data_IF_028635913367
#
_entry.id   IF_028635913367
#
_cell.length_a   1.000
_cell.length_b   1.000
_cell.length_c   1.000
_cell.angle_alpha   90.00
_cell.angle_beta   90.00
_cell.angle_gamma   90.00
#
_symmetry.space_group_name_H-M   'P 1'
#
loop_
_entity.id
_entity.type
_entity.pdbx_description
1 polymer ?
#
# COMPACT_ATOMS: atom_id res chain seq x y z
N UNK A 1 -3.88 30.89 -59.32
CA UNK A 1 -5.10 31.36 -58.80
C UNK A 1 -5.90 31.17 -59.67
N UNK A 2 -6.87 30.65 -59.68
CA UNK A 2 -8.74 31.19 -59.62
C UNK A 2 -9.49 29.83 -59.25
N UNK A 3 -10.67 30.88 -58.70
CA UNK A 3 -11.56 30.27 -57.45
C UNK A 3 -13.00 30.35 -58.15
N UNK A 4 -13.55 29.36 -58.32
CA UNK A 4 -14.87 29.23 -59.42
C UNK A 4 -15.41 27.37 -59.42
N UNK A 5 -16.17 27.01 -59.20
CA UNK A 5 -17.44 27.27 -58.58
C UNK A 5 -18.47 25.91 -58.00
N UNK A 6 -19.37 25.71 -56.87
CA UNK A 6 -20.76 25.16 -57.15
C UNK A 6 -20.70 23.76 -57.54
N UNK A 7 -21.32 22.72 -56.39
CA UNK A 7 -22.72 22.03 -56.76
C UNK A 7 -21.99 20.84 -55.41
N UNK A 8 -23.40 21.05 -54.45
CA UNK A 8 -24.37 20.64 -54.06
C UNK A 8 -24.62 18.93 -54.53
N UNK A 9 -24.67 18.22 -53.51
CA UNK A 9 -25.33 16.91 -53.66
C UNK A 9 -25.51 16.23 -51.50
N UNK A 10 -26.66 16.84 -51.47
CA UNK A 10 -26.75 15.60 -50.29
C UNK A 10 -28.89 15.37 -51.02
N UNK A 11 -28.96 13.78 -50.69
CA UNK A 11 -29.66 13.53 -49.46
C UNK A 11 -29.40 12.08 -49.26
N UNK A 12 -30.32 11.57 -47.96
CA UNK A 12 -31.15 10.70 -47.24
C UNK A 12 -30.29 9.02 -47.47
N UNK A 13 -30.74 7.87 -46.81
CA UNK A 13 -31.29 7.73 -45.58
C UNK A 13 -31.58 6.43 -45.04
N UNK A 14 -30.86 5.70 -44.48
CA UNK A 14 -31.89 4.64 -43.64
C UNK A 14 -31.46 3.11 -44.89
N UNK A 15 -32.04 1.63 -44.27
CA UNK A 15 -31.15 1.57 -42.89
C UNK A 15 -31.32 -0.57 -43.86
N UNK A 16 -30.15 -0.61 -43.51
CA UNK A 16 -30.41 -2.58 -42.99
C UNK A 16 -29.78 -3.00 -41.40
N UNK A 17 -30.72 -4.20 -41.14
CA UNK A 17 -30.22 -4.65 -40.04
C UNK A 17 -30.42 -6.11 -40.11
N UNK A 18 -30.21 -6.63 -38.94
CA UNK A 18 -30.52 -8.07 -38.69
C UNK A 18 -29.16 -8.95 -38.86
N UNK A 19 -28.36 -9.54 -38.17
CA UNK A 19 -27.59 -10.48 -37.58
C UNK A 19 -27.11 -10.78 -36.31
N UNK A 20 -28.30 -10.92 -34.98
CA UNK A 20 -28.47 -12.28 -34.80
C UNK A 20 -27.16 -13.05 -34.57
N UNK A 21 -26.42 -13.20 -32.79
CA UNK A 21 -25.50 -14.26 -32.91
C UNK A 21 -25.88 -14.88 -31.40
N UNK A 22 -26.94 -15.93 -31.34
CA UNK A 22 -27.39 -17.07 -29.70
C UNK A 22 -26.29 -17.02 -29.79
N UNK A 23 -25.70 -17.51 -28.56
CA UNK A 23 -24.57 -18.45 -27.69
C UNK A 23 -25.08 -19.00 -26.80
N UNK A 24 -25.21 -20.18 -26.61
CA UNK A 24 -26.20 -21.28 -25.25
C UNK A 24 -26.05 -21.05 -24.00
N UNK A 25 -26.48 -20.92 -23.42
CA UNK A 25 -26.62 -20.79 -21.93
C UNK A 25 -26.27 -22.67 -21.45
N UNK A 26 -25.20 -23.07 -20.93
CA UNK A 26 -24.78 -24.21 -20.23
C UNK A 26 -25.09 -23.59 -18.22
N UNK A 27 -26.14 -24.27 -17.66
CA UNK A 27 -26.53 -24.18 -16.53
C UNK A 27 -25.90 -25.28 -15.83
N UNK A 28 -24.48 -24.89 -15.58
CA UNK A 28 -23.55 -25.45 -14.20
C UNK A 28 -23.97 -25.09 -12.91
N UNK A 29 -24.77 -26.11 -12.09
CA UNK A 29 -25.26 -25.68 -10.72
C UNK A 29 -24.11 -26.52 -9.46
N UNK A 30 -23.42 -25.61 -8.94
CA UNK A 30 -22.16 -25.77 -7.96
C UNK A 30 -23.33 -26.48 -6.69
N UNK A 31 -23.45 -27.83 -6.21
CA UNK A 31 -23.99 -28.10 -5.71
C UNK A 31 -23.06 -28.58 -4.27
N UNK A 32 -23.37 -27.32 -3.39
CA UNK A 32 -22.67 -27.00 -1.88
C UNK A 32 -23.39 -27.16 -0.72
N UNK A 33 -22.61 -28.39 0.32
CA UNK A 33 -23.57 -28.24 1.17
C UNK A 33 -23.63 -27.67 2.53
N UNK A 34 -24.95 -28.04 3.23
CA UNK A 34 -25.42 -27.14 4.08
C UNK A 34 -24.69 -27.70 5.71
N UNK A 35 -23.68 -27.24 6.23
CA UNK A 35 -22.88 -27.01 7.28
C UNK A 35 -23.74 -26.35 8.72
N UNK A 36 -24.93 -26.96 9.03
CA UNK A 36 -25.89 -26.30 10.19
C UNK A 36 -24.88 -26.41 11.34
N UNK A 37 -23.67 -25.73 11.64
CA UNK A 37 -23.14 -25.02 12.66
C UNK A 37 -24.91 -24.87 14.41
N UNK A 38 -25.11 -25.65 14.87
CA UNK A 38 -25.77 -25.69 15.82
C UNK A 38 -25.10 -24.13 17.03
N UNK A 39 -25.63 -23.12 16.92
CA UNK A 39 -25.44 -22.65 17.87
C UNK A 39 -25.99 -22.51 19.35
N UNK A 40 -24.95 -23.30 20.34
CA UNK A 40 -25.39 -23.60 21.81
C UNK A 40 -24.88 -22.28 22.60
N UNK A 41 -25.96 -21.36 22.64
CA UNK A 41 -26.03 -20.35 23.40
C UNK A 41 -25.62 -20.64 24.74
N UNK A 42 -24.32 -19.48 24.92
CA UNK A 42 -23.68 -19.78 26.25
C UNK A 42 -24.08 -18.43 26.91
N UNK A 43 -25.34 -18.32 27.91
CA UNK A 43 -25.16 -17.17 28.60
C UNK A 43 -24.00 -17.09 29.79
N UNK A 44 -22.83 -16.26 29.30
CA UNK A 44 -21.85 -15.91 30.48
C UNK A 44 -22.51 -14.50 31.23
N UNK A 45 -22.39 -15.22 32.51
CA UNK A 45 -22.54 -14.18 33.69
C UNK A 45 -21.35 -13.43 33.58
N UNK A 46 -21.93 -11.83 33.96
CA UNK A 46 -21.10 -11.06 33.92
C UNK A 46 -20.25 -10.72 35.79
N UNK A 47 -18.89 -10.79 35.81
CA UNK A 47 -18.33 -10.67 36.88
C UNK A 47 -17.82 -9.12 36.89
N UNK A 48 -17.25 -8.29 38.32
CA UNK A 48 -17.21 -6.92 38.06
C UNK A 48 -15.75 -7.21 38.32
N UNK A 49 -15.25 -6.32 37.87
CA UNK A 49 -13.60 -5.64 38.02
C UNK A 49 -12.95 -5.67 39.21
N UNK A 50 -11.48 -6.21 38.75
CA UNK A 50 -10.89 -5.78 40.01
C UNK A 50 -9.65 -4.64 39.56
N UNK A 51 -9.59 -4.09 40.33
CA UNK A 51 -8.75 -2.54 40.01
C UNK A 51 -6.78 -2.95 39.71
N UNK A 52 -6.43 -2.21 38.83
CA UNK A 52 -4.56 -2.14 38.87
C UNK A 52 -3.97 -2.14 40.01
N UNK A 53 -3.02 -3.46 40.01
CA UNK A 53 -1.93 -2.67 40.71
C UNK A 53 -1.18 -2.56 39.98
N UNK A 54 0.20 -1.43 40.32
CA UNK A 54 1.27 -1.18 39.70
C UNK A 54 2.33 -1.75 40.11
N UNK A 55 3.13 -2.90 38.59
CA UNK A 55 4.31 -3.05 39.03
C UNK A 55 5.98 -1.99 38.76
N UNK A 56 6.36 -1.95 39.74
CA UNK A 56 8.09 -1.15 40.06
C UNK A 56 8.98 -1.99 39.39
N UNK A 57 9.84 -1.15 38.58
CA UNK A 57 11.23 -1.94 38.08
C UNK A 57 11.88 -1.81 38.86
N UNK A 58 13.07 -3.20 38.66
CA UNK A 58 13.93 -3.31 39.27
C UNK A 58 15.26 -2.27 38.53
N UNK A 59 16.21 -2.28 39.93
CA UNK A 59 17.50 -0.89 39.69
C UNK A 59 18.43 -1.91 38.84
N UNK A 60 19.61 -0.69 37.97
CA UNK A 60 20.42 -1.52 37.80
C UNK A 60 21.78 -1.76 38.40
N UNK A 61 22.80 -2.54 37.91
CA UNK A 61 23.60 -2.51 38.19
C UNK A 61 24.87 -2.49 37.25
N UNK A 62 25.89 -2.27 37.42
CA UNK A 62 27.22 -1.95 36.81
C UNK A 62 28.56 -2.12 37.12
N UNK A 63 29.25 -1.69 36.99
CA UNK A 63 31.04 -2.53 37.60
C UNK A 63 31.04 -3.93 36.93
N UNK A 64 32.43 -4.74 36.66
CA UNK A 64 34.10 -3.70 36.46
C UNK A 64 34.49 -4.73 35.04
N UNK A 65 35.18 -4.79 34.43
CA UNK A 65 36.15 -4.05 34.64
C UNK A 65 37.51 -4.51 35.50
N UNK A 66 38.54 -5.95 34.98
CA UNK A 66 39.59 -5.50 35.32
C UNK A 66 40.53 -6.42 33.86
N UNK A 67 41.40 -6.29 34.13
CA UNK A 67 42.68 -6.39 32.54
C UNK A 67 43.73 -7.10 32.80
N UNK A 68 44.92 -7.17 32.00
CA UNK A 68 46.06 -7.44 32.02
C UNK A 68 46.50 -8.80 31.03
N UNK A 69 47.48 -9.29 30.10
CA UNK A 69 48.46 -8.50 29.67
C UNK A 69 49.54 -9.27 28.33
N UNK A 70 49.67 -8.79 27.55
CA UNK A 70 51.17 -8.68 26.58
C UNK A 70 51.43 -9.78 26.01
N UNK A 71 52.14 -10.07 25.14
CA UNK A 71 52.82 -10.73 23.96
C UNK A 71 53.18 -10.75 22.85
N UNK A 72 53.62 -10.28 21.92
CA UNK A 72 55.38 -10.02 21.44
C UNK A 72 55.57 -11.24 20.95
N UNK A 73 56.49 -11.50 20.00
CA UNK A 73 56.82 -10.39 18.89
C UNK A 73 56.68 -11.62 17.32
N UNK A 74 56.96 -10.75 16.26
CA UNK A 74 58.44 -10.17 15.82
C UNK A 74 57.93 -10.33 14.40
N UNK A 75 59.10 -9.63 13.77
CA UNK A 75 59.54 -9.12 12.21
C UNK A 75 59.15 -10.10 11.18
N UNK A 76 58.96 -9.03 10.22
CA UNK A 76 58.61 -9.75 8.48
C UNK A 76 59.06 -8.52 7.36
N UNK A 77 59.80 -7.89 7.48
CA UNK A 77 60.08 -7.00 6.98
C UNK A 77 59.99 -7.22 5.06
N UNK A 78 59.50 -6.94 4.36
CA UNK A 78 59.85 -6.99 2.64
C UNK A 78 59.02 -6.57 2.00
N UNK A 79 59.23 -4.99 1.00
CA UNK A 79 58.41 -4.24 -0.07
C UNK A 79 59.37 -3.69 -1.01
N UNK A 80 58.65 -3.19 -1.73
CA UNK A 80 57.26 -3.24 -2.53
C UNK A 80 57.16 -3.35 -3.71
N UNK A 81 55.75 -4.04 -4.33
CA UNK A 81 55.54 -4.12 -5.36
C UNK A 81 54.00 -3.32 -5.88
N UNK A 82 54.14 -2.52 -6.82
CA UNK A 82 53.06 -1.41 -6.71
C UNK A 82 52.25 -1.94 -7.63
N UNK A 83 50.78 -1.76 -7.59
CA UNK A 83 49.92 -1.38 -8.55
C UNK A 83 48.34 -0.87 -7.49
N UNK A 84 48.59 0.29 -6.87
CA UNK A 84 47.36 1.29 -7.35
C UNK A 84 46.88 1.42 -8.50
N UNK A 85 45.65 1.15 -8.87
CA UNK A 85 45.17 2.80 -9.24
C UNK A 85 44.32 2.84 -7.53
N UNK A 86 44.47 4.20 -6.90
CA UNK A 86 43.97 4.67 -6.25
C UNK A 86 42.73 4.94 -6.96
N UNK A 87 41.36 4.74 -6.57
CA UNK A 87 40.28 5.16 -6.86
C UNK A 87 40.40 6.03 -5.55
N UNK A 88 40.54 7.36 -6.41
CA UNK A 88 39.67 8.83 -5.28
C UNK A 88 38.85 8.51 -5.21
N UNK A 89 37.88 7.76 -4.40
CA UNK A 89 36.68 8.20 -3.75
C UNK A 89 36.49 9.35 -3.51
N UNK A 90 36.10 10.39 -4.62
CA UNK A 90 35.35 11.97 -4.27
C UNK A 90 34.37 12.01 -3.28
N UNK A 91 34.39 11.52 -2.02
CA UNK A 91 33.80 12.23 -1.10
C UNK A 91 32.76 13.50 -1.63
N UNK A 92 32.29 13.67 -2.03
CA UNK A 92 31.40 14.62 -2.19
C UNK A 92 30.81 15.09 -1.22
N UNK A 93 30.69 16.43 -0.80
CA UNK A 93 30.45 17.04 0.98
C UNK A 93 28.75 16.58 1.22
N UNK A 94 28.26 17.01 2.03
CA UNK A 94 27.20 16.50 2.77
C UNK A 94 26.32 17.62 1.95
N UNK A 95 26.48 18.59 1.94
CA UNK A 95 26.01 20.18 1.65
C UNK A 95 25.87 19.71 -0.58
N UNK A 96 26.74 19.18 -0.81
CA UNK A 96 26.92 18.91 -2.02
C UNK A 96 26.01 17.62 -2.76
N UNK A 97 26.29 16.48 -1.79
CA UNK A 97 24.92 15.29 -1.45
C UNK A 97 23.50 15.98 -1.93
N UNK A 98 22.96 16.73 -1.20
CA UNK A 98 22.04 17.09 -0.76
C UNK A 98 21.11 18.08 -1.88
N UNK A 99 22.23 19.05 -2.50
CA UNK A 99 21.81 19.84 -3.81
C UNK A 99 21.86 18.79 -5.12
N UNK A 100 22.81 17.87 -5.20
CA UNK A 100 22.89 16.90 -5.95
C UNK A 100 21.29 15.99 -5.84
N UNK A 101 20.65 15.76 -4.44
CA UNK A 101 19.66 14.76 -4.62
C UNK A 101 18.18 16.03 -5.12
N UNK A 102 18.73 17.08 -4.74
CA UNK A 102 17.43 18.33 -5.23
C UNK A 102 17.51 18.67 -6.82
N UNK A 103 18.79 18.18 -7.33
CA UNK A 103 19.02 18.29 -8.73
C UNK A 103 17.89 16.92 -9.39
N UNK A 104 18.81 15.83 -8.64
CA UNK A 104 17.96 14.75 -9.20
C UNK A 104 16.52 14.29 -9.36
N UNK A 105 15.74 14.80 -7.92
CA UNK A 105 14.46 14.98 -8.07
C UNK A 105 13.85 15.86 -9.05
N UNK A 106 14.33 16.69 -9.50
CA UNK A 106 13.91 17.92 -10.53
C UNK A 106 14.16 17.32 -11.69
N UNK A 107 15.16 16.39 -12.12
CA UNK A 107 14.94 15.94 -13.29
C UNK A 107 13.94 15.03 -13.84
N UNK A 108 13.73 14.81 -15.11
CA UNK A 108 12.83 13.52 -15.60
C UNK A 108 13.92 12.27 -15.55
N UNK A 109 12.90 11.26 -16.03
CA UNK A 109 13.46 9.97 -15.40
C UNK A 109 14.49 9.42 -16.72
N UNK A 110 14.69 10.22 -17.66
CA UNK A 110 15.00 9.41 -18.74
C UNK A 110 16.50 10.12 -18.52
N UNK A 111 16.56 12.03 -18.05
CA UNK A 111 17.54 12.72 -17.85
C UNK A 111 18.26 12.04 -16.33
N UNK A 112 17.46 11.08 -15.76
CA UNK A 112 18.05 11.30 -14.24
C UNK A 112 18.86 9.71 -15.33
N UNK A 113 18.53 8.89 -15.75
CA UNK A 113 19.52 7.59 -16.09
C UNK A 113 20.65 8.73 -16.70
N UNK A 114 20.95 9.37 -17.62
CA UNK A 114 21.33 10.11 -18.39
C UNK A 114 22.58 10.69 -17.47
N UNK A 115 22.43 10.99 -16.53
CA UNK A 115 22.59 11.90 -14.72
C UNK A 115 23.69 10.77 -14.54
N UNK A 116 23.23 9.44 -13.93
CA UNK A 116 23.47 8.39 -13.37
C UNK A 116 24.88 7.98 -14.53
N UNK A 117 24.45 8.12 -15.09
CA UNK A 117 25.97 7.53 -16.56
C UNK A 117 26.71 8.27 -16.42
N UNK A 118 26.90 9.23 -16.55
CA UNK A 118 27.18 10.71 -16.06
C UNK A 118 28.40 10.37 -15.31
N UNK A 119 27.89 10.31 -13.78
CA UNK A 119 28.47 10.31 -12.59
C UNK A 119 29.45 9.42 -12.72
N UNK A 120 28.87 7.91 -13.17
CA UNK A 120 28.99 6.23 -13.05
C UNK A 120 30.63 6.76 -14.31
N UNK A 121 30.77 7.15 -15.34
CA UNK A 121 32.12 7.48 -16.00
C UNK A 121 33.06 8.18 -15.61
N UNK A 122 32.84 8.87 -14.55
CA UNK A 122 33.00 9.72 -13.30
C UNK A 122 33.69 8.97 -12.02
N UNK A 123 33.21 7.06 -11.96
CA UNK A 123 33.47 6.64 -10.85
C UNK A 123 32.87 6.50 -9.64
N UNK A 124 32.06 7.96 -10.29
CA UNK A 124 31.12 8.20 -8.84
C UNK A 124 29.22 7.26 -8.84
N UNK A 125 29.14 6.23 -7.97
CA UNK A 125 27.96 5.29 -8.00
C UNK A 125 26.70 6.54 -7.07
N UNK A 126 25.81 7.15 -8.21
CA UNK A 126 25.14 8.37 -8.12
C UNK A 126 23.59 7.46 -6.72
N UNK A 127 23.66 6.06 -7.36
CA UNK A 127 22.54 4.99 -7.08
C UNK A 127 23.24 4.95 -5.43
N UNK A 128 24.51 4.89 -4.91
CA UNK A 128 24.76 4.66 -3.89
C UNK A 128 25.17 5.64 -2.79
N UNK A 129 25.38 6.86 -3.43
CA UNK A 129 25.95 8.16 -3.00
C UNK A 129 24.32 9.06 -2.45
N UNK A 130 23.54 9.02 -3.35
CA UNK A 130 21.91 9.76 -3.17
C UNK A 130 21.05 8.52 -2.38
N UNK A 131 22.10 7.28 -1.66
CA UNK A 131 21.05 6.39 -1.06
C UNK A 131 19.75 5.59 -2.04
N UNK A 132 19.73 5.88 -3.09
CA UNK A 132 18.40 5.55 -4.09
C UNK A 132 18.42 4.05 -4.07
N UNK A 133 19.27 3.55 -3.66
CA UNK A 133 19.10 2.24 -3.70
C UNK A 133 18.63 1.23 -2.09
N UNK A 134 19.32 2.13 -1.19
CA UNK A 134 18.78 2.03 -0.01
C UNK A 134 16.98 2.65 -0.11
N UNK A 135 17.07 3.35 -0.28
CA UNK A 135 15.57 3.94 -0.19
C UNK A 135 14.46 3.24 -1.05
N UNK A 136 14.92 2.63 -2.15
CA UNK A 136 14.52 1.75 -2.69
C UNK A 136 13.87 0.09 -2.25
N UNK A 137 15.01 -0.36 -1.45
CA UNK A 137 14.78 -1.51 -0.90
C UNK A 137 13.53 -1.21 0.06
N UNK A 138 14.21 -0.01 0.79
CA UNK A 138 12.58 0.47 1.96
C UNK A 138 11.53 0.54 1.67
N UNK A 139 11.25 1.19 0.37
CA UNK A 139 10.10 1.55 0.25
C UNK A 139 8.89 -0.15 -0.57
N UNK A 140 10.17 -1.01 -0.74
CA UNK A 140 9.93 -2.79 -1.32
C UNK A 140 9.76 -3.54 0.09
N UNK A 141 10.76 -3.37 1.19
CA UNK A 141 10.43 -4.11 2.59
C UNK A 141 8.68 -3.42 3.35
N UNK A 142 8.32 -2.10 2.85
CA UNK A 142 7.50 -1.36 3.78
C UNK A 142 6.17 -2.20 3.13
N UNK A 143 6.00 -2.08 1.69
CA UNK A 143 5.41 -2.85 0.62
C UNK A 143 5.19 -3.91 0.80
N UNK A 144 6.01 -4.68 1.07
CA UNK A 144 6.00 -5.82 1.50
C UNK A 144 5.10 -6.31 2.65
N UNK A 145 5.85 -5.91 3.83
CA UNK A 145 5.14 -5.40 5.08
C UNK A 145 3.63 -4.92 5.40
N UNK A 146 3.14 -4.13 4.60
CA UNK A 146 1.80 -4.02 4.35
C UNK A 146 1.15 -4.54 3.20
N UNK A 147 1.45 -5.78 2.60
CA UNK A 147 0.79 -6.49 2.13
C UNK A 147 0.54 -7.58 3.01
N UNK A 148 1.35 -8.10 3.66
CA UNK A 148 1.43 -9.11 4.63
C UNK A 148 0.45 -9.23 5.71
N UNK A 149 0.57 -7.49 6.29
CA UNK A 149 -0.68 -7.10 7.46
C UNK A 149 -2.11 -7.10 6.94
N UNK A 150 -2.39 -6.76 5.79
CA UNK A 150 -3.39 -6.43 5.05
C UNK A 150 -3.84 -7.84 4.88
N UNK A 151 -3.35 -8.80 4.64
CA UNK A 151 -3.70 -10.75 4.50
C UNK A 151 -3.64 -10.70 5.96
N UNK A 152 -3.41 -10.44 6.94
CA UNK A 152 -3.79 -10.68 8.01
C UNK A 152 -5.00 -9.29 9.07
N UNK A 153 -5.50 -8.86 8.31
CA UNK A 153 -6.81 -7.84 9.17
C UNK A 153 -7.92 -8.54 8.55
N UNK A 154 -8.92 -8.55 9.37
CA UNK A 154 -10.50 -8.37 8.82
C UNK A 154 -11.58 -6.97 8.96
N UNK A 155 -11.70 -7.13 7.56
CA UNK A 155 -12.12 -5.48 7.02
C UNK A 155 -14.01 -5.84 7.30
N UNK A 156 -14.25 -6.71 7.95
CA UNK A 156 -16.01 -7.24 8.43
C UNK A 156 -16.27 -5.83 9.32
N UNK A 157 -17.23 -4.79 8.94
CA UNK A 157 -18.04 -4.18 9.16
C UNK A 157 -19.09 -4.92 10.46
N UNK A 158 -18.89 -4.93 11.57
CA UNK A 158 -19.75 -5.24 12.23
C UNK A 158 -20.02 -3.95 12.96
N UNK A 159 -21.45 -3.90 14.28
CA UNK A 159 -21.30 -2.48 14.45
C UNK A 159 -20.47 -2.24 16.14
N UNK A 160 -19.82 -3.63 16.74
CA UNK A 160 -18.63 -3.18 17.41
C UNK A 160 -17.33 -2.93 16.62
N UNK A 161 -16.63 -3.64 15.41
CA UNK A 161 -15.50 -2.47 14.70
C UNK A 161 -16.32 -1.19 14.24
N UNK A 162 -16.95 -1.29 13.71
CA UNK A 162 -17.32 0.40 13.16
C UNK A 162 -17.27 1.30 14.62
N UNK A 163 -17.70 0.75 15.41
CA UNK A 163 -18.09 1.86 16.94
C UNK A 163 -16.41 2.11 17.44
N UNK A 164 -16.00 0.46 17.35
CA UNK A 164 -14.22 1.11 18.19
C UNK A 164 -13.14 1.73 16.97
N UNK A 165 -13.37 1.71 15.83
CA UNK A 165 -12.66 2.33 14.92
C UNK A 165 -12.98 4.04 14.95
N UNK A 166 -14.03 3.98 15.08
CA UNK A 166 -14.89 5.37 15.31
C UNK A 166 -13.95 6.13 16.43
N UNK A 167 -14.13 5.22 17.82
CA UNK A 167 -13.61 5.83 18.82
C UNK A 167 -12.52 6.40 19.02
N UNK A 168 -11.13 5.31 18.38
CA UNK A 168 -10.14 5.71 18.06
C UNK A 168 -9.59 7.06 17.19
N UNK A 169 -10.41 7.06 16.17
CA UNK A 169 -9.80 8.19 15.06
C UNK A 169 -10.83 9.52 16.00
N UNK A 170 -12.04 9.33 16.42
CA UNK A 170 -12.57 10.33 17.01
C UNK A 170 -11.89 11.10 18.24
N UNK A 171 -11.35 10.29 19.55
CA UNK A 171 -10.11 10.60 20.46
C UNK A 171 -8.55 11.20 20.05
N UNK A 172 -8.48 10.69 18.78
CA UNK A 172 -7.15 10.75 18.16
C UNK A 172 -6.41 9.95 19.00
N UNK A 173 -6.53 8.61 19.31
CA UNK A 173 -5.94 7.13 19.88
C UNK A 173 -4.65 7.00 18.97
N UNK A 174 -4.98 6.95 17.52
CA UNK A 174 -4.21 6.58 16.30
C UNK A 174 -3.67 8.13 15.82
N UNK A 175 -2.45 8.31 15.40
CA UNK A 175 -2.02 9.15 14.46
C UNK A 175 -2.09 9.10 13.05
N UNK A 176 -2.58 9.64 12.13
CA UNK A 176 -2.23 9.38 10.87
C UNK A 176 -0.92 9.16 10.40
N UNK A 177 -0.48 7.76 9.92
CA UNK A 177 1.26 8.05 9.47
C UNK A 177 1.11 8.37 8.11
N UNK A 178 2.30 8.89 8.50
CA UNK A 178 3.05 9.52 6.82
C UNK A 178 3.19 8.61 5.90
N UNK A 179 2.63 8.33 4.53
CA UNK A 179 2.49 7.55 3.41
C UNK A 179 4.18 7.27 2.76
N UNK A 180 4.83 8.20 3.32
CA UNK A 180 6.14 8.02 2.75
C UNK A 180 7.48 7.40 3.83
N UNK A 181 7.14 7.79 5.06
CA UNK A 181 8.17 7.10 5.89
C UNK A 181 7.79 6.41 7.07
N UNK A 182 6.33 6.10 7.00
CA UNK A 182 5.69 5.29 7.87
C UNK A 182 6.27 3.65 7.39
N UNK A 183 6.09 2.76 8.68
CA UNK A 183 5.83 1.39 8.69
C UNK A 183 4.40 0.53 7.53
N UNK A 184 4.96 -0.35 6.96
CA UNK A 184 4.10 -0.97 5.99
C UNK A 184 3.04 -1.81 7.40
N UNK A 185 3.37 -1.59 8.23
CA UNK A 185 2.29 -2.24 9.36
C UNK A 185 1.11 -1.05 9.73
N UNK A 186 1.84 0.14 9.77
CA UNK A 186 1.02 1.31 10.57
C UNK A 186 0.34 1.71 9.33
N UNK A 187 0.74 1.85 8.32
CA UNK A 187 -0.18 2.13 6.59
C UNK A 187 -1.41 1.64 6.34
N UNK A 188 -0.92 0.11 7.25
CA UNK A 188 -1.98 -1.47 6.69
C UNK A 188 -2.79 -1.09 8.01
N UNK A 189 -2.58 -0.93 9.30
CA UNK A 189 -3.85 -0.36 10.19
C UNK A 189 -4.15 0.79 10.21
N UNK A 190 -3.80 1.89 9.70
CA UNK A 190 -4.15 3.18 9.32
C UNK A 190 -5.59 2.86 9.06
N UNK A 191 -5.24 2.09 7.16
CA UNK A 191 -6.50 2.62 6.42
C UNK A 191 -7.27 1.52 6.85
N UNK A 192 -7.28 -0.06 7.35
CA UNK A 192 -7.66 -1.11 8.44
C UNK A 192 -8.99 0.59 9.11
N UNK A 193 -8.59 0.82 10.02
CA UNK A 193 -9.40 1.41 10.38
C UNK A 193 -10.46 2.74 9.97
N UNK A 194 -10.11 3.48 8.68
CA UNK A 194 -10.61 4.30 7.76
C UNK A 194 -11.56 3.26 7.54
N UNK A 195 -11.42 2.18 7.09
CA UNK A 195 -12.42 1.14 6.33
C UNK A 195 -13.46 0.71 7.47
N UNK A 196 -13.19 0.04 8.56
CA UNK A 196 -13.68 -0.13 9.32
C UNK A 196 -14.49 1.16 10.31
N UNK A 197 -14.32 1.82 10.28
CA UNK A 197 -14.92 3.61 10.49
C UNK A 197 -16.17 3.53 9.91
N UNK A 198 -15.94 3.48 8.46
CA UNK A 198 -16.63 4.04 6.79
C UNK A 198 -16.15 5.72 6.92
N UNK A 199 -15.12 5.94 7.46
CA UNK A 199 -14.20 7.15 6.59
C UNK A 199 -14.04 7.09 4.78
N UNK A 200 -14.94 7.09 4.24
CA UNK A 200 -14.42 6.40 3.08
C UNK A 200 -13.73 7.88 2.24
N UNK A 201 -14.03 8.95 2.20
CA UNK A 201 -13.43 10.13 1.90
C UNK A 201 -11.65 10.34 2.43
N UNK A 202 -11.19 10.16 3.63
CA UNK A 202 -10.37 9.82 4.04
C UNK A 202 -9.92 8.66 3.66
N UNK A 203 -10.24 7.47 3.06
CA UNK A 203 -9.73 6.38 2.73
C UNK A 203 -9.11 6.36 1.28
N UNK A 204 -10.10 7.14 0.30
CA UNK A 204 -9.36 7.84 -0.72
C UNK A 204 -8.29 9.15 -1.02
N UNK A 205 -8.40 9.84 -0.53
CA UNK A 205 -8.11 11.05 0.24
C UNK A 205 -6.10 10.40 0.31
N UNK A 206 -5.75 9.31 1.41
CA UNK A 206 -4.86 8.64 1.94
C UNK A 206 -4.30 7.54 0.65
N UNK A 207 -5.08 7.07 -0.41
CA UNK A 207 -4.97 5.97 -1.15
C UNK A 207 -4.06 6.80 -2.44
N UNK A 208 -4.67 8.18 -2.69
CA UNK A 208 -4.17 9.04 -3.27
C UNK A 208 -2.79 9.59 -3.48
N UNK A 209 -1.63 9.12 -1.44
CA UNK A 209 -0.95 10.10 -1.13
C UNK A 209 0.14 8.78 -1.04
N UNK A 210 -0.06 7.79 -1.54
CA UNK A 210 1.04 6.64 -1.99
C UNK A 210 1.51 6.68 -3.16
N UNK A 211 2.11 5.65 -3.53
CA UNK A 211 2.41 4.99 -4.71
C UNK A 211 1.40 4.32 -5.65
N UNK A 212 1.32 4.26 -6.91
CA UNK A 212 0.16 4.09 -7.93
C UNK A 212 0.29 2.36 -7.77
N UNK A 213 1.42 1.80 -7.66
CA UNK A 213 1.38 0.04 -7.07
C UNK A 213 0.73 0.02 -6.13
N UNK A 214 1.26 0.56 -4.86
CA UNK A 214 0.88 0.21 -3.52
C UNK A 214 -0.69 0.85 -3.27
N UNK A 215 -1.31 1.66 -3.88
CA UNK A 215 -2.78 2.22 -3.97
C UNK A 215 -3.78 1.14 -4.51
N UNK A 216 -3.10 0.40 -5.69
CA UNK A 216 -3.88 -0.70 -6.96
C UNK A 216 -3.90 -1.74 -5.90
N UNK A 217 -3.12 -1.97 -5.41
CA UNK A 217 -2.59 -3.08 -3.82
C UNK A 217 -3.97 -3.47 -2.91
N UNK A 218 -3.36 -2.21 -2.17
CA UNK A 218 -4.21 -1.90 -0.94
C UNK A 218 -5.89 -1.41 -1.19
N UNK A 219 -6.28 -0.99 -2.36
CA UNK A 219 -7.66 -0.96 -2.97
C UNK A 219 -8.25 -2.81 -3.08
N UNK A 220 -7.19 -3.15 -3.88
CA UNK A 220 -7.75 -4.57 -4.34
C UNK A 220 -7.62 -5.69 -3.71
N UNK A 221 -6.78 -5.71 -2.44
CA UNK A 221 -6.79 -6.42 -1.23
C UNK A 221 -8.06 -6.34 -0.28
N UNK A 222 -8.61 -4.66 -0.01
CA UNK A 222 -9.56 -4.37 0.76
C UNK A 222 -10.71 -4.62 0.17
N UNK A 223 -10.66 -4.63 -1.02
CA UNK A 223 -11.97 -4.68 -1.81
C UNK A 223 -12.62 -6.46 -2.17
N UNK A 224 -11.26 -7.19 -2.45
CA UNK A 224 -11.37 -8.37 -2.00
C UNK A 224 -11.93 -9.19 -0.31
N UNK A 225 -11.18 -8.90 0.56
CA UNK A 225 -11.99 -8.93 1.96
C UNK A 225 -13.11 -8.21 2.23
N UNK A 226 -13.87 -7.22 1.96
CA UNK A 226 -15.35 -6.78 2.03
C UNK A 226 -16.16 -7.69 0.97
N UNK A 227 -16.00 -8.01 -0.36
CA UNK A 227 -16.40 -9.11 -0.57
C UNK A 227 -16.58 -10.03 -0.02
N UNK A 228 -15.75 -11.03 0.62
CA UNK A 228 -15.70 -11.88 1.36
C UNK A 228 -16.80 -12.48 2.02
N UNK A 229 -17.17 -11.40 3.44
CA UNK A 229 -18.36 -11.95 3.68
C UNK A 229 -18.94 -10.85 4.86
N UNK A 230 -19.87 -10.38 5.02
CA UNK A 230 -20.46 -9.72 6.10
C UNK A 230 -19.84 -8.00 5.96
N UNK A 231 -19.60 -7.80 5.06
CA UNK A 231 -19.50 -6.52 4.78
C UNK A 231 -19.69 -5.13 5.58
N UNK A 232 -20.67 -5.56 6.37
CA UNK A 232 -21.96 -4.12 6.95
C UNK A 232 -21.78 -2.97 5.84
N UNK A 233 -21.62 -3.20 4.82
CA UNK A 233 -22.01 -1.75 3.44
C UNK A 233 -23.33 -1.63 3.40
N UNK A 234 -23.61 -0.40 3.50
CA UNK A 234 -25.04 0.26 2.60
C UNK A 234 -24.55 0.49 1.63
N UNK A 235 -25.82 0.34 0.50
CA UNK A 235 -25.33 0.20 -1.08
C UNK A 235 -24.96 1.64 -1.59
N UNK A 236 -24.74 2.62 -0.42
CA UNK A 236 -24.51 4.02 -0.93
C UNK A 236 -22.57 3.79 -0.42
N UNK A 237 -22.40 3.26 0.52
CA UNK A 237 -21.23 3.01 1.04
C UNK A 237 -20.73 1.90 0.18
N UNK A 238 -20.83 1.16 -1.39
CA UNK A 238 -20.52 0.31 -2.16
C UNK A 238 -20.52 1.72 -3.43
N UNK A 239 -20.61 2.53 -3.32
CA UNK A 239 -20.55 3.45 -4.79
C UNK A 239 -19.11 4.31 -4.07
N UNK A 240 -19.30 5.01 -2.69
CA UNK A 240 -18.20 5.81 -2.09
C UNK A 240 -17.12 4.79 -2.24
N UNK A 241 -17.03 3.41 -2.41
CA UNK A 241 -15.62 1.98 -2.59
C UNK A 241 -15.57 2.23 -3.88
N UNK A 242 -16.62 2.38 -4.68
CA UNK A 242 -16.05 2.25 -6.39
C UNK A 242 -15.27 4.35 -6.84
N UNK A 243 -15.78 5.20 -6.15
CA UNK A 243 -15.51 6.39 -6.34
C UNK A 243 -13.59 6.57 -5.63
N UNK A 244 -13.65 5.92 -4.76
CA UNK A 244 -12.23 5.62 -4.08
C UNK A 244 -10.95 4.58 -5.11
N UNK A 245 -11.67 4.33 -5.95
CA UNK A 245 -10.97 3.32 -6.88
C UNK A 245 -9.42 4.34 -7.66
N UNK A 246 -8.07 3.82 -7.11
CA UNK A 246 -7.11 4.10 -7.77
C UNK A 246 -7.17 4.05 -9.42
N UNK A 247 -6.81 4.87 -10.16
CA UNK A 247 -6.28 5.02 -11.57
C UNK A 247 -7.34 4.73 -12.51
N UNK A 248 -7.57 3.92 -13.48
CA UNK A 248 -8.55 2.76 -14.15
C UNK A 248 -8.56 2.04 -13.47
N UNK A 249 -10.32 1.75 -13.40
CA UNK A 249 -10.89 0.33 -13.02
C UNK A 249 -10.64 -0.77 -13.62
N UNK A 250 -10.22 -2.18 -12.52
CA UNK A 250 -10.11 -3.16 -13.90
C UNK A 250 -11.34 -3.86 -14.04
N UNK A 251 -11.50 -5.09 -14.78
CA UNK A 251 -12.48 -5.61 -15.38
C UNK A 251 -12.58 -6.43 -13.78
N UNK A 252 -11.83 -6.58 -13.37
CA UNK A 252 -12.32 -7.36 -12.04
C UNK A 252 -12.58 -6.81 -10.76
N UNK A 253 -12.38 -5.37 -10.46
CA UNK A 253 -13.13 -4.68 -9.80
C UNK A 253 -15.08 -4.51 -10.15
N UNK A 254 -15.19 -4.65 -10.97
CA UNK A 254 -16.59 -4.11 -11.81
C UNK A 254 -17.46 -5.88 -11.16
N UNK A 255 -16.91 -6.51 -11.23
CA UNK A 255 -17.66 -7.47 -10.82
C UNK A 255 -17.45 -7.78 -9.54
N UNK A 256 -16.61 -7.50 -8.24
CA UNK A 256 -16.62 -7.41 -7.02
C UNK A 256 -17.75 -6.12 -7.00
N UNK A 257 -17.78 -5.07 -7.14
CA UNK A 257 -18.62 -4.25 -7.21
C UNK A 257 -20.18 -4.34 -7.10
N UNK A 258 -20.27 -5.54 -8.29
CA UNK A 258 -21.80 -5.89 -8.49
C UNK A 258 -21.81 -6.77 -7.33
N UNK A 259 -21.30 -7.23 -7.19
CA UNK A 259 -21.56 -8.32 -5.92
C UNK A 259 -21.74 -7.61 -4.92
N UNK A 260 -20.74 -6.80 -4.25
CA UNK A 260 -20.98 -6.21 -3.43
C UNK A 260 -22.50 -5.19 -2.74
N UNK A 261 -22.72 -4.82 -4.51
CA UNK A 261 -24.70 -4.05 -4.35
C UNK A 261 -25.35 -4.97 -4.01
N UNK A 262 -25.00 -6.25 -4.61
CA UNK A 262 -26.25 -7.20 -4.81
C UNK A 262 -26.70 -7.83 -2.83
N UNK A 263 -24.92 -8.05 -2.50
CA UNK A 263 -25.01 -8.58 -0.95
C UNK A 263 -25.41 -7.23 -0.46
N UNK A 264 -25.48 -6.45 -0.52
CA UNK A 264 -25.66 -4.84 0.56
C UNK A 264 -27.52 -4.48 0.02
N UNK A 265 -28.03 -4.58 -0.81
CA UNK A 265 -29.67 -4.63 -1.45
C UNK A 265 -30.06 -5.96 -0.47
N UNK A 266 -29.88 -7.29 -0.90
CA UNK A 266 -30.23 -8.38 -0.25
C UNK A 266 -30.31 -8.55 0.91
N UNK A 267 -29.29 -7.40 1.95
CA UNK A 267 -29.43 -7.54 3.58
C UNK A 267 -30.47 -5.96 3.91
N UNK A 268 -30.88 -4.86 2.78
CA UNK A 268 -31.53 -3.64 3.36
C UNK A 268 -32.82 -3.88 2.56
N UNK A 269 -33.58 -5.19 2.15
CA UNK A 269 -34.50 -4.85 1.54
C UNK A 269 -35.41 -5.60 2.43
N UNK A 270 -36.65 -5.05 2.95
CA UNK A 270 -37.59 -5.54 4.00
C UNK A 270 -38.71 -6.97 3.35
#
# INVERSE_FOLDING_TARGET
MDIRRDRIAAPDLRPIAMAMLIVCLVSVRPTWAQNTVTLKRSTAVARPAVPLQAVTPPPAVATSEDASTEGTSTDGAAAPLATDPTAEQTTLEPEEIDYLRAQYDALSRDEQDEMKAYYNDLGIDLDVVLGLLAAQSEAMMRSQEMQNTLRALDFARTPQNVLGARAKLGFGEVARPDPRSARGTDIARWIHLLVQAGEWDQWAAFLGELSEDDASMMYSAVLQSLNSGSSGLLPEEVLLVTEACPGEPEALHFQIWTSMVTLAVGKNSP
#
